data_IF_035392926135
#
_entry.id   IF_035392926135
#
_cell.length_a   1.000
_cell.length_b   1.000
_cell.length_c   1.000
_cell.angle_alpha   90.00
_cell.angle_beta   90.00
_cell.angle_gamma   90.00
#
_symmetry.space_group_name_H-M   'P 1'
#
loop_
_entity.id
_entity.type
_entity.pdbx_description
1 polymer ?
#
# COMPACT_ATOMS: atom_id res chain seq x y z
N UNK A 1 59.02 -20.36 -16.53
CA UNK A 1 57.80 -19.27 -17.73
C UNK A 1 56.68 -20.09 -17.83
N UNK A 2 55.34 -20.28 -16.60
CA UNK A 2 54.60 -21.51 -17.26
C UNK A 2 53.23 -20.43 -17.85
N UNK A 3 53.05 -20.76 -18.83
CA UNK A 3 51.91 -20.05 -19.87
C UNK A 3 50.43 -20.61 -19.54
N UNK A 4 49.84 -19.67 -18.20
CA UNK A 4 48.04 -20.48 -18.36
C UNK A 4 47.38 -19.99 -19.45
N UNK A 5 47.28 -21.19 -20.18
CA UNK A 5 46.33 -21.03 -21.40
C UNK A 5 45.29 -20.73 -20.59
N UNK A 6 44.88 -19.32 -21.28
CA UNK A 6 43.30 -18.95 -20.17
C UNK A 6 42.42 -19.57 -22.13
N UNK A 7 41.43 -20.19 -21.72
CA UNK A 7 40.86 -20.49 -22.60
C UNK A 7 39.29 -19.64 -22.52
N UNK A 8 39.11 -19.02 -23.83
CA UNK A 8 38.00 -18.08 -23.86
C UNK A 8 37.06 -18.95 -23.63
N UNK A 9 35.50 -18.15 -23.86
CA UNK A 9 34.35 -19.04 -23.70
C UNK A 9 34.09 -19.15 -25.20
N UNK A 10 33.76 -20.46 -25.19
CA UNK A 10 32.98 -21.01 -26.30
C UNK A 10 32.10 -19.96 -26.63
N UNK A 11 31.49 -20.11 -27.98
CA UNK A 11 29.98 -19.08 -28.98
C UNK A 11 28.77 -19.44 -28.39
N UNK A 12 28.32 -21.10 -28.17
CA UNK A 12 27.54 -21.77 -27.51
C UNK A 12 27.42 -21.37 -26.34
N UNK A 13 28.18 -21.45 -25.34
CA UNK A 13 28.08 -21.03 -23.75
C UNK A 13 27.54 -19.79 -23.39
N UNK A 14 28.27 -18.65 -24.31
CA UNK A 14 27.99 -17.20 -24.08
C UNK A 14 26.16 -17.22 -24.60
N UNK A 15 26.05 -17.83 -25.75
CA UNK A 15 24.24 -17.83 -26.68
C UNK A 15 23.86 -18.24 -25.15
N UNK A 16 23.91 -19.67 -24.54
CA UNK A 16 23.03 -20.34 -23.59
C UNK A 16 23.33 -19.44 -22.31
N UNK A 17 24.10 -18.76 -22.02
CA UNK A 17 24.00 -17.61 -20.83
C UNK A 17 23.41 -16.66 -21.04
N UNK A 18 23.14 -15.86 -21.96
CA UNK A 18 22.35 -14.85 -22.49
C UNK A 18 20.96 -15.05 -22.23
N UNK A 19 20.75 -16.18 -22.79
CA UNK A 19 19.70 -17.16 -23.31
C UNK A 19 18.81 -16.82 -21.46
N UNK A 20 20.08 -17.52 -20.58
CA UNK A 20 19.22 -18.07 -19.06
C UNK A 20 19.39 -16.39 -18.57
N UNK A 21 20.21 -15.53 -18.81
CA UNK A 21 20.28 -13.80 -18.73
C UNK A 21 18.73 -13.49 -18.57
N UNK A 22 18.59 -13.76 -20.11
CA UNK A 22 16.97 -12.96 -20.57
C UNK A 22 16.11 -13.67 -19.46
N UNK A 23 15.99 -14.94 -19.63
CA UNK A 23 14.92 -15.50 -18.62
C UNK A 23 14.28 -15.09 -17.57
N UNK A 24 15.49 -14.84 -16.74
CA UNK A 24 15.76 -14.58 -15.40
C UNK A 24 14.87 -13.25 -15.49
N UNK A 25 15.25 -12.32 -16.75
CA UNK A 25 15.63 -10.96 -16.72
C UNK A 25 13.79 -10.80 -16.82
N UNK A 26 12.99 -11.09 -17.31
CA UNK A 26 12.12 -11.39 -17.41
C UNK A 26 11.03 -11.71 -16.22
N UNK A 27 11.66 -13.07 -15.80
CA UNK A 27 10.77 -13.30 -14.70
C UNK A 27 10.84 -12.31 -13.28
N UNK A 28 12.54 -11.63 -12.96
CA UNK A 28 12.41 -10.37 -12.08
C UNK A 28 11.47 -9.28 -12.41
N UNK A 29 11.16 -9.04 -13.52
CA UNK A 29 10.60 -7.78 -14.34
C UNK A 29 8.88 -7.41 -13.74
N UNK A 30 8.73 -9.18 -14.00
CA UNK A 30 7.54 -9.91 -13.81
C UNK A 30 6.91 -9.91 -12.00
N UNK A 31 8.30 -10.19 -11.19
CA UNK A 31 8.09 -10.03 -9.97
C UNK A 31 8.06 -8.45 -9.23
N UNK A 32 9.00 -7.70 -10.08
CA UNK A 32 8.97 -6.43 -9.14
C UNK A 32 7.94 -5.62 -9.69
N UNK A 33 7.16 -5.92 -10.47
CA UNK A 33 6.05 -5.49 -11.26
C UNK A 33 4.91 -5.61 -10.00
N UNK A 34 4.57 -7.05 -9.63
CA UNK A 34 3.84 -7.12 -9.09
C UNK A 34 3.90 -6.71 -7.61
N UNK A 35 5.18 -6.44 -6.99
CA UNK A 35 5.24 -5.96 -5.74
C UNK A 35 5.04 -4.73 -5.76
N UNK A 36 5.31 -3.96 -7.21
CA UNK A 36 5.06 -2.82 -6.96
C UNK A 36 3.65 -2.36 -6.33
N UNK A 37 2.86 -3.27 -7.10
CA UNK A 37 1.60 -2.58 -7.46
C UNK A 37 0.91 -3.29 -6.30
N UNK A 38 1.10 -4.13 -5.59
CA UNK A 38 1.09 -4.61 -3.84
C UNK A 38 1.36 -3.50 -2.96
N UNK A 39 2.28 -2.72 -3.00
CA UNK A 39 3.01 -1.94 -2.45
C UNK A 39 2.10 -0.95 -2.79
N UNK A 40 1.54 -0.16 -3.76
CA UNK A 40 0.51 0.90 -3.86
C UNK A 40 -0.52 0.63 -3.07
N UNK A 41 -0.85 -0.69 -3.14
CA UNK A 41 -2.54 -0.86 -2.60
C UNK A 41 -1.98 -1.10 -1.42
N UNK A 42 -0.82 -1.29 -0.67
CA UNK A 42 -0.96 -0.91 1.01
C UNK A 42 -0.72 0.53 1.29
N UNK A 43 0.35 1.16 0.32
CA UNK A 43 -0.18 2.38 0.72
C UNK A 43 -1.08 3.25 1.00
N UNK A 44 -2.10 2.96 -0.04
CA UNK A 44 -3.46 4.06 -0.29
C UNK A 44 -4.25 3.34 1.07
N UNK A 45 -4.09 2.05 1.85
CA UNK A 45 -4.71 1.53 2.72
C UNK A 45 -4.27 2.07 4.23
N UNK A 46 -2.85 2.04 4.05
CA UNK A 46 -2.18 2.86 5.12
C UNK A 46 -2.49 4.42 5.35
N UNK A 47 -2.83 4.85 4.23
CA UNK A 47 -3.42 6.13 4.01
C UNK A 47 -4.49 6.63 4.74
N UNK A 48 -5.56 5.75 3.61
CA UNK A 48 -6.73 5.85 4.57
C UNK A 48 -7.11 5.40 6.08
N UNK A 49 -5.97 4.50 6.73
CA UNK A 49 -6.05 4.25 8.10
C UNK A 49 -5.78 5.75 8.84
N UNK A 50 -4.81 6.45 8.41
CA UNK A 50 -4.11 7.57 9.11
C UNK A 50 -5.59 8.71 8.97
N UNK A 51 -6.07 8.99 7.75
CA UNK A 51 -6.99 10.12 7.52
C UNK A 51 -8.34 9.64 8.66
N UNK A 52 -8.43 7.49 8.47
CA UNK A 52 -10.02 7.83 9.66
C UNK A 52 -9.48 7.75 10.80
N UNK A 53 -8.37 8.20 11.23
CA UNK A 53 -7.72 8.11 12.99
C UNK A 53 -7.62 9.95 13.15
N UNK A 54 -6.85 10.88 12.24
CA UNK A 54 -6.54 12.06 12.28
C UNK A 54 -8.48 12.51 12.15
N UNK A 55 -9.45 11.88 10.93
CA UNK A 55 -10.99 12.74 11.34
C UNK A 55 -11.61 12.50 12.67
N UNK A 56 -11.14 11.13 13.08
CA UNK A 56 -11.33 10.84 14.46
C UNK A 56 -11.29 11.74 15.67
N UNK A 57 -9.93 11.89 15.59
CA UNK A 57 -9.11 13.03 16.56
C UNK A 57 -9.91 14.09 16.64
N UNK A 58 -9.79 14.99 14.70
CA UNK A 58 -10.78 16.02 14.87
C UNK A 58 -11.91 16.15 15.31
N UNK A 59 -12.95 15.27 15.58
CA UNK A 59 -14.10 15.41 15.88
C UNK A 59 -14.68 16.03 17.20
N UNK A 60 -15.42 16.88 17.41
CA UNK A 60 -16.32 16.78 16.19
C UNK A 60 -16.15 18.02 15.26
N UNK A 61 -15.19 18.69 14.62
CA UNK A 61 -14.97 19.25 13.78
C UNK A 61 -14.18 18.71 12.97
N UNK A 62 -15.08 19.19 11.68
CA UNK A 62 -14.65 18.27 10.18
C UNK A 62 -13.24 19.32 9.89
N UNK A 63 -11.67 18.32 9.00
CA UNK A 63 -10.78 19.26 8.46
C UNK A 63 -11.07 18.66 7.30
N UNK A 64 -11.77 19.57 6.27
CA UNK A 64 -11.70 18.80 4.69
C UNK A 64 -10.50 19.01 4.52
N UNK A 65 -9.06 19.71 4.54
CA UNK A 65 -7.70 19.37 3.74
C UNK A 65 -7.64 17.71 4.21
N UNK A 66 -7.90 17.26 4.76
CA UNK A 66 -6.98 15.49 5.22
C UNK A 66 -7.42 14.83 4.54
N UNK A 67 -8.08 14.89 3.95
CA UNK A 67 -9.25 14.14 2.99
C UNK A 67 -8.86 14.62 2.12
N UNK A 68 -8.28 13.36 0.46
CA UNK A 68 -7.37 13.53 -1.48
C UNK A 68 -9.11 13.16 -1.84
N UNK A 69 -8.61 14.13 -2.87
CA UNK A 69 -9.87 14.93 -3.78
C UNK A 69 -10.06 13.20 -4.49
N UNK A 70 -11.18 12.75 -4.39
CA UNK A 70 -12.17 11.91 -5.11
C UNK A 70 -12.12 10.47 -4.06
N UNK A 71 -12.17 10.99 -2.64
CA UNK A 71 -12.30 10.14 -1.30
C UNK A 71 -13.87 9.99 -0.56
N UNK A 72 -14.31 9.14 -0.38
CA UNK A 72 -15.50 9.49 0.08
C UNK A 72 -15.26 9.06 1.57
N UNK A 73 -15.98 9.75 2.55
CA UNK A 73 -16.12 9.59 4.15
C UNK A 73 -17.31 9.91 4.38
N UNK A 74 -17.55 8.58 5.76
CA UNK A 74 -18.78 8.92 5.99
C UNK A 74 -18.55 9.16 7.97
N UNK A 75 -18.87 9.72 8.87
CA UNK A 75 -18.74 10.37 10.31
C UNK A 75 -20.50 10.22 10.57
N UNK A 76 -20.45 9.39 11.83
CA UNK A 76 -21.54 9.25 12.01
C UNK A 76 -21.66 8.60 14.00
N UNK A 77 -22.30 8.65 15.01
CA UNK A 77 -22.15 8.61 16.42
C UNK A 77 -23.50 8.03 16.57
N UNK A 78 -23.33 6.57 17.62
CA UNK A 78 -24.51 6.25 18.04
C UNK A 78 -24.23 6.62 19.64
N UNK A 79 -25.28 6.98 20.32
CA UNK A 79 -25.55 6.98 21.90
C UNK A 79 -24.99 5.38 22.44
N UNK A 80 -24.23 5.51 23.56
CA UNK A 80 -23.87 4.27 24.30
C UNK A 80 -24.40 4.27 25.67
N UNK A 81 -24.29 5.33 26.30
CA UNK A 81 -24.75 5.60 27.50
C UNK A 81 -25.60 7.21 28.04
N UNK A 82 -25.69 7.79 29.30
CA UNK A 82 -26.08 8.69 29.23
C UNK A 82 -25.12 10.09 29.49
N UNK A 83 -23.42 9.81 29.15
CA UNK A 83 -22.74 10.49 29.04
C UNK A 83 -21.33 9.91 28.07
N UNK A 84 -21.94 9.05 27.29
CA UNK A 84 -21.28 8.34 26.29
C UNK A 84 -21.76 8.34 24.61
N UNK A 85 -20.39 8.47 23.97
CA UNK A 85 -21.34 8.41 22.45
C UNK A 85 -20.13 7.17 22.17
N UNK A 86 -20.66 6.69 20.88
CA UNK A 86 -19.52 5.79 19.79
C UNK A 86 -19.69 6.58 18.44
N UNK A 87 -18.38 7.02 18.26
CA UNK A 87 -18.44 7.87 16.84
C UNK A 87 -17.63 6.78 15.85
N UNK A 88 -18.22 6.75 14.87
CA UNK A 88 -17.49 5.48 13.64
C UNK A 88 -16.98 6.45 12.41
N UNK A 89 -16.35 6.57 12.30
CA UNK A 89 -15.87 7.16 10.53
C UNK A 89 -15.37 5.57 10.15
N UNK A 90 -16.46 6.25 8.80
CA UNK A 90 -15.45 5.07 7.58
C UNK A 90 -14.90 5.75 6.18
N UNK A 91 -14.01 5.48 6.04
CA UNK A 91 -13.00 6.09 4.83
C UNK A 91 -13.30 5.37 4.11
N UNK A 92 -13.92 5.86 2.16
CA UNK A 92 -13.93 4.76 0.95
C UNK A 92 -12.88 5.32 0.34
N UNK A 93 -11.69 4.86 0.03
CA UNK A 93 -10.52 4.87 -0.98
C UNK A 93 -11.31 4.74 -2.25
N UNK A 94 -10.81 5.14 -3.16
CA UNK A 94 -11.30 4.60 -5.01
C UNK A 94 -11.22 3.40 -4.86
N UNK A 95 -11.76 2.18 -5.22
CA UNK A 95 -11.72 0.75 -5.88
C UNK A 95 -11.02 0.26 -5.03
N UNK A 96 -11.19 0.81 -3.46
CA UNK A 96 -10.46 -0.19 -2.21
C UNK A 96 -11.45 -0.61 -1.45
N UNK A 97 -10.94 -1.27 -0.23
CA UNK A 97 -11.77 -2.22 0.74
C UNK A 97 -11.79 -0.20 1.65
N UNK A 98 -12.93 -0.39 2.46
CA UNK A 98 -13.73 0.70 3.31
C UNK A 98 -12.74 0.43 4.34
N UNK A 99 -12.46 1.43 5.71
CA UNK A 99 -11.36 2.06 6.15
C UNK A 99 -12.59 1.79 7.53
N UNK A 100 -12.59 1.56 8.64
CA UNK A 100 -13.72 1.51 9.26
C UNK A 100 -12.96 1.80 11.01
N UNK A 101 -13.47 2.94 11.43
CA UNK A 101 -12.46 3.59 12.64
C UNK A 101 -13.68 3.63 13.69
N UNK A 102 -13.59 3.54 15.04
CA UNK A 102 -14.48 3.81 15.96
C UNK A 102 -13.82 4.12 17.36
N UNK A 103 -14.70 5.23 17.89
CA UNK A 103 -13.67 5.85 19.35
C UNK A 103 -15.25 5.61 20.41
N UNK A 104 -14.73 5.55 21.97
CA UNK A 104 -15.65 5.71 22.68
C UNK A 104 -15.66 7.19 23.87
N UNK A 105 -16.33 8.51 23.07
CA UNK A 105 -16.22 9.88 23.88
C UNK A 105 -17.07 9.72 24.41
N UNK A 106 -16.95 9.57 26.17
CA UNK A 106 -17.58 10.02 27.41
C UNK A 106 -17.55 11.50 27.52
N UNK A 107 -18.29 12.70 27.45
CA UNK A 107 -18.26 13.37 28.20
C UNK A 107 -18.02 13.05 30.42
#
# INVERSE_FOLDING_TARGET
MNRKNIAGFSLIEVMISCLMFAIIMLGFSGYLTAIISQHHYFQKQFKAEQIAFALLDSYPHTVPQIIPNNWQYQVYSQPYSTSCRIVFINVIPPNHKTIKQQRLLCD
#
